data_IF_909257821184
#
_entry.id   IF_909257821184
#
_cell.length_a   1.000
_cell.length_b   1.000
_cell.length_c   1.000
_cell.angle_alpha   90.00
_cell.angle_beta   90.00
_cell.angle_gamma   90.00
#
_symmetry.space_group_name_H-M   'P 1'
#
loop_
_entity.id
_entity.type
_entity.pdbx_description
1 polymer ?
#
# COMPACT_ATOMS: atom_id res chain seq x y z
N UNK A 1 35.39 21.40 63.57
CA UNK A 1 35.83 20.53 63.48
C UNK A 1 34.57 19.88 63.09
N UNK A 2 34.59 19.23 61.56
CA UNK A 2 32.89 18.46 61.96
C UNK A 2 33.11 17.60 62.57
N UNK A 3 31.94 16.90 62.97
CA UNK A 3 31.45 15.86 63.92
C UNK A 3 32.06 14.88 63.16
N UNK A 4 32.76 13.59 64.32
CA UNK A 4 32.82 12.09 63.73
C UNK A 4 32.01 11.45 63.15
N UNK A 5 30.71 11.85 63.59
CA UNK A 5 29.72 10.94 62.89
C UNK A 5 29.35 11.52 60.99
N UNK A 6 30.07 12.59 60.80
CA UNK A 6 29.35 12.92 59.61
C UNK A 6 30.55 12.73 58.68
N UNK A 7 31.33 12.59 59.31
CA UNK A 7 32.68 11.31 58.16
C UNK A 7 32.06 10.13 57.99
N UNK A 8 31.71 9.25 58.92
CA UNK A 8 31.05 8.05 58.54
C UNK A 8 29.96 7.95 57.80
N UNK A 9 29.21 9.10 57.77
CA UNK A 9 27.83 8.80 56.69
C UNK A 9 28.34 9.21 55.39
N UNK A 10 29.34 10.24 55.09
CA UNK A 10 29.95 10.68 53.85
C UNK A 10 30.55 9.51 53.37
N UNK A 11 31.37 8.51 54.12
CA UNK A 11 32.06 7.70 53.90
C UNK A 11 31.22 6.48 52.94
N UNK A 12 29.90 5.91 54.16
CA UNK A 12 29.00 4.98 53.92
C UNK A 12 28.33 5.35 52.94
N UNK A 13 27.76 6.68 52.02
CA UNK A 13 26.82 6.97 51.22
C UNK A 13 27.90 7.06 49.98
N UNK A 14 29.08 7.40 49.51
CA UNK A 14 29.97 7.07 49.59
C UNK A 14 29.62 5.88 48.42
N UNK A 15 30.39 5.11 49.56
CA UNK A 15 30.60 3.44 49.10
C UNK A 15 29.57 2.97 48.47
N UNK A 16 28.18 3.37 49.09
CA UNK A 16 26.75 2.91 48.37
C UNK A 16 26.79 3.60 46.77
N UNK A 17 27.52 4.93 46.92
CA UNK A 17 27.84 5.11 45.69
C UNK A 17 28.71 4.30 44.45
N UNK A 18 29.56 4.29 44.93
CA UNK A 18 30.75 3.34 44.22
C UNK A 18 30.12 1.67 44.39
N UNK A 19 29.70 1.47 44.73
CA UNK A 19 28.77 -0.06 44.67
C UNK A 19 27.43 0.23 43.35
N UNK A 20 26.93 0.92 44.12
CA UNK A 20 25.61 1.39 42.36
C UNK A 20 26.58 1.70 41.36
N UNK A 21 27.48 2.52 41.36
CA UNK A 21 28.35 2.27 40.09
C UNK A 21 28.76 1.58 39.28
N UNK A 22 29.34 0.78 39.91
CA UNK A 22 29.98 -0.72 39.46
C UNK A 22 29.24 -1.84 39.01
N UNK A 23 28.00 -1.74 39.48
CA UNK A 23 26.95 -2.88 39.12
C UNK A 23 25.98 -2.03 37.81
N UNK A 24 25.82 -0.31 37.59
CA UNK A 24 25.58 0.12 36.81
C UNK A 24 26.25 0.31 35.10
N UNK A 25 27.60 -0.35 34.98
CA UNK A 25 28.44 -0.61 34.22
C UNK A 25 28.78 -1.82 34.00
N UNK A 26 28.66 -2.49 34.52
CA UNK A 26 28.91 -4.32 34.13
C UNK A 26 28.28 -4.59 32.78
N UNK A 27 29.49 -5.15 32.34
CA UNK A 27 28.49 -5.15 30.54
C UNK A 27 29.44 -6.56 30.78
N UNK A 28 28.41 -7.77 30.76
CA UNK A 28 28.87 -8.85 30.80
C UNK A 28 29.53 -9.88 29.39
N UNK A 29 29.01 -9.35 28.33
CA UNK A 29 28.91 -10.18 27.11
C UNK A 29 29.95 -9.29 26.11
N UNK A 30 30.43 -7.77 26.51
CA UNK A 30 31.50 -7.27 26.06
C UNK A 30 30.63 -6.30 25.13
N UNK A 31 29.56 -6.12 24.90
CA UNK A 31 28.75 -5.77 23.53
C UNK A 31 28.90 -3.88 23.43
N UNK A 32 28.46 -3.49 24.49
CA UNK A 32 29.08 -1.98 25.27
C UNK A 32 27.54 -1.59 25.62
N UNK A 33 27.11 -2.53 25.50
CA UNK A 33 25.93 -2.20 26.84
C UNK A 33 25.57 -2.97 28.34
N UNK A 34 25.40 -2.30 29.13
CA UNK A 34 25.14 -2.17 30.14
C UNK A 34 24.02 -3.30 30.20
N UNK A 35 24.62 -4.61 31.74
CA UNK A 35 23.66 -5.68 31.81
C UNK A 35 22.26 -5.21 32.05
N UNK A 36 21.96 -3.82 32.63
CA UNK A 36 20.61 -3.08 33.15
C UNK A 36 19.91 -2.80 32.00
N UNK A 37 20.57 -2.35 30.85
CA UNK A 37 20.06 -2.01 29.56
C UNK A 37 20.10 -3.36 28.62
N UNK A 38 20.25 -4.28 28.89
CA UNK A 38 20.96 -5.48 27.77
C UNK A 38 19.75 -6.30 27.88
N UNK A 39 19.02 -6.35 26.96
CA UNK A 39 18.06 -7.16 26.77
C UNK A 39 18.56 -8.77 26.06
N UNK A 40 19.81 -9.26 25.63
CA UNK A 40 20.56 -10.16 25.73
C UNK A 40 21.40 -10.22 26.63
N UNK A 41 21.79 -10.00 28.29
CA UNK A 41 22.50 -10.01 28.96
C UNK A 41 24.00 -11.07 29.05
N UNK A 42 23.80 -12.00 27.99
CA UNK A 42 24.70 -12.71 27.72
C UNK A 42 25.02 -13.15 26.54
N UNK A 43 24.43 -12.83 25.35
CA UNK A 43 24.71 -12.99 24.40
C UNK A 43 24.65 -11.30 23.29
N UNK A 44 26.20 -10.78 23.01
CA UNK A 44 26.42 -9.83 22.48
C UNK A 44 25.66 -9.15 21.53
N UNK A 45 25.03 -8.04 21.61
CA UNK A 45 24.24 -7.08 20.76
C UNK A 45 23.64 -6.12 21.37
N UNK A 46 25.05 -5.16 20.23
CA UNK A 46 25.34 -4.00 20.93
C UNK A 46 24.05 -2.98 20.56
N UNK A 47 23.42 -3.28 18.87
CA UNK A 47 22.00 -3.14 18.55
C UNK A 47 21.11 -3.07 19.16
N UNK A 48 20.86 -4.21 20.21
CA UNK A 48 19.65 -4.00 21.31
C UNK A 48 18.15 -4.20 20.59
N UNK A 49 18.41 -5.13 19.68
CA UNK A 49 17.44 -4.92 18.19
C UNK A 49 16.25 -6.03 19.52
N UNK A 50 15.10 -6.01 19.12
CA UNK A 50 14.20 -6.63 19.69
C UNK A 50 12.63 -6.01 18.63
N UNK A 51 12.64 -7.37 17.92
CA UNK A 51 11.51 -7.43 16.79
C UNK A 51 10.22 -7.26 17.28
N UNK A 52 9.87 -7.88 18.19
CA UNK A 52 8.52 -8.07 18.81
C UNK A 52 8.07 -7.15 19.41
N UNK A 53 9.12 -6.17 20.21
CA UNK A 53 8.93 -5.68 21.13
C UNK A 53 8.39 -5.95 22.88
N UNK A 54 9.01 -7.85 23.33
CA UNK A 54 8.46 -8.41 24.07
C UNK A 54 9.59 -8.29 25.21
N UNK A 55 10.42 -6.90 25.29
CA UNK A 55 12.06 -7.23 25.83
C UNK A 55 13.19 -8.33 26.01
N UNK A 56 12.79 -9.19 25.37
CA UNK A 56 13.79 -10.15 24.98
C UNK A 56 14.76 -9.25 23.69
N UNK A 57 16.00 -9.38 23.39
CA UNK A 57 16.75 -9.33 22.42
C UNK A 57 16.64 -10.33 21.22
N UNK A 58 16.77 -9.83 19.78
CA UNK A 58 16.88 -10.80 18.26
C UNK A 58 17.85 -11.99 18.87
N UNK A 59 19.06 -11.25 19.44
CA UNK A 59 20.02 -12.49 19.54
C UNK A 59 20.00 -13.59 20.73
N UNK A 60 18.82 -13.74 21.70
CA UNK A 60 18.69 -14.31 22.63
C UNK A 60 16.90 -14.94 22.77
N UNK A 61 16.32 -14.49 21.77
CA UNK A 61 15.02 -14.59 21.48
C UNK A 61 14.79 -16.14 21.26
N UNK A 62 14.29 -16.79 21.31
CA UNK A 62 14.05 -17.91 20.50
C UNK A 62 12.59 -17.82 19.36
N UNK A 63 12.17 -16.79 19.46
CA UNK A 63 11.07 -16.61 18.79
C UNK A 63 11.02 -14.93 18.29
N UNK A 64 11.61 -14.57 17.39
CA UNK A 64 12.18 -13.13 17.33
C UNK A 64 10.70 -12.37 16.43
N UNK A 65 9.54 -13.21 16.34
CA UNK A 65 8.60 -12.25 16.04
C UNK A 65 7.24 -13.01 16.57
N UNK A 66 7.27 -14.10 17.88
CA UNK A 66 6.38 -14.51 18.65
C UNK A 66 4.97 -15.01 17.91
N UNK A 67 5.33 -15.76 16.99
CA UNK A 67 3.77 -16.01 16.07
C UNK A 67 3.93 -17.29 16.73
N UNK A 68 4.47 -17.91 17.14
CA UNK A 68 4.57 -19.14 17.76
C UNK A 68 5.57 -20.41 17.77
N UNK A 69 6.08 -20.21 16.42
CA UNK A 69 7.23 -21.36 15.94
C UNK A 69 8.57 -20.52 16.32
N UNK A 70 9.45 -21.31 16.66
CA UNK A 70 10.81 -20.98 16.82
C UNK A 70 11.56 -21.01 15.82
N UNK A 71 12.74 -19.97 15.83
CA UNK A 71 13.38 -19.31 14.67
C UNK A 71 13.90 -20.60 13.78
N UNK A 72 14.17 -21.47 14.50
CA UNK A 72 15.10 -22.72 14.02
C UNK A 72 14.02 -23.66 12.87
N UNK A 73 12.49 -23.18 13.24
CA UNK A 73 11.83 -24.29 12.30
C UNK A 73 10.80 -23.41 11.30
N UNK A 74 10.88 -21.75 11.67
CA UNK A 74 9.89 -20.73 11.24
C UNK A 74 11.00 -20.46 9.93
N UNK A 75 10.50 -20.56 8.54
CA UNK A 75 11.23 -20.35 7.53
C UNK A 75 11.21 -18.53 7.24
N UNK A 76 10.27 -17.47 7.88
CA UNK A 76 10.23 -16.61 8.24
C UNK A 76 10.59 -16.17 9.43
N UNK A 77 11.53 -16.05 10.80
CA UNK A 77 11.60 -15.36 11.85
C UNK A 77 11.31 -14.20 12.07
N UNK A 78 11.07 -13.41 10.77
CA UNK A 78 11.25 -11.86 11.18
C UNK A 78 9.59 -11.25 10.74
N UNK A 79 8.43 -12.41 10.16
CA UNK A 79 7.01 -12.20 9.88
C UNK A 79 6.21 -12.80 10.67
N UNK A 80 5.85 -12.57 11.66
CA UNK A 80 4.28 -12.95 12.02
C UNK A 80 3.96 -13.45 11.77
N UNK A 81 3.44 -13.16 9.95
CA UNK A 81 2.44 -13.34 9.14
C UNK A 81 2.23 -14.81 8.75
N UNK A 82 3.64 -15.15 8.47
CA UNK A 82 4.63 -16.01 7.64
C UNK A 82 5.29 -17.06 7.88
N UNK A 83 5.29 -18.39 8.31
CA UNK A 83 6.08 -19.51 9.01
C UNK A 83 6.41 -20.87 8.24
N UNK A 84 6.11 -20.89 6.90
CA UNK A 84 6.19 -22.02 5.84
C UNK A 84 6.46 -21.46 5.12
N UNK A 85 7.70 -22.25 3.58
CA UNK A 85 8.17 -21.77 2.75
C UNK A 85 8.06 -23.30 1.69
N UNK A 86 6.47 -23.64 1.48
CA UNK A 86 6.69 -24.97 0.98
C UNK A 86 7.22 -25.52 0.00
N UNK A 87 7.80 -24.56 -0.92
CA UNK A 87 8.30 -24.86 -2.61
C UNK A 87 9.96 -24.34 -2.26
N UNK A 88 10.14 -23.26 -1.58
CA UNK A 88 11.64 -22.80 -1.03
C UNK A 88 11.72 -21.80 -2.12
N UNK A 89 10.72 -20.78 -2.20
CA UNK A 89 10.75 -19.43 -3.02
C UNK A 89 11.34 -17.73 -3.12
N UNK A 90 10.97 -18.47 -1.44
CA UNK A 90 10.97 -17.24 -0.36
C UNK A 90 9.79 -15.94 -0.21
N UNK A 91 8.57 -16.35 -0.54
CA UNK A 91 7.18 -16.35 -0.13
C UNK A 91 6.59 -17.22 0.37
N UNK A 92 5.87 -16.40 1.39
CA UNK A 92 5.35 -17.45 2.78
C UNK A 92 4.15 -17.79 1.66
N UNK A 93 3.76 -19.39 2.52
CA UNK A 93 2.59 -20.05 2.02
C UNK A 93 1.03 -18.99 2.40
N UNK A 94 1.21 -18.33 3.53
CA UNK A 94 -0.07 -17.42 3.47
C UNK A 94 -0.29 -16.42 2.32
N UNK A 95 0.89 -15.85 2.03
CA UNK A 95 1.01 -14.59 0.85
C UNK A 95 0.82 -15.47 -0.64
N UNK A 96 1.51 -16.72 -0.89
CA UNK A 96 1.43 -17.46 -1.58
C UNK A 96 0.59 -17.88 -2.87
N UNK A 97 0.26 -17.40 -4.06
CA UNK A 97 -0.97 -18.09 -5.15
C UNK A 97 -0.77 -19.67 -5.22
N UNK A 98 0.37 -20.07 -4.87
CA UNK A 98 1.36 -21.03 -5.58
C UNK A 98 2.12 -22.19 -4.71
N UNK A 99 1.79 -22.10 -3.14
CA UNK A 99 2.66 -22.20 -2.12
C UNK A 99 3.27 -23.93 -2.81
N UNK A 100 3.41 -24.38 -3.54
CA UNK A 100 3.73 -25.80 -4.21
C UNK A 100 5.14 -25.97 -5.44
N UNK A 101 4.64 -24.57 -5.67
CA UNK A 101 5.14 -23.96 -7.40
C UNK A 101 6.17 -23.21 -7.31
N UNK A 102 7.76 -23.22 -6.63
CA UNK A 102 8.71 -22.36 -6.97
C UNK A 102 8.79 -20.91 -8.25
N UNK A 103 8.30 -21.30 -8.56
CA UNK A 103 8.13 -20.33 -10.01
C UNK A 103 7.06 -19.70 -10.18
N UNK A 104 5.94 -19.58 -9.28
CA UNK A 104 4.76 -18.58 -9.65
C UNK A 104 4.71 -18.90 -7.92
N UNK A 105 3.90 -17.25 -7.88
CA UNK A 105 3.54 -16.49 -6.30
C UNK A 105 2.68 -15.50 -6.45
N UNK A 106 2.47 -15.50 -7.44
CA UNK A 106 1.38 -13.99 -7.88
C UNK A 106 0.09 -15.02 -8.92
N UNK A 107 -0.80 -14.31 -8.68
CA UNK A 107 -1.88 -14.73 -9.55
C UNK A 107 -3.11 -13.30 -9.62
N UNK A 108 -2.52 -12.29 -10.65
CA UNK A 108 -2.93 -10.91 -10.60
C UNK A 108 -4.33 -11.00 -10.87
N UNK A 109 -4.86 -11.85 -11.80
CA UNK A 109 -6.60 -11.78 -12.09
C UNK A 109 -7.16 -13.08 -11.26
N UNK A 110 -6.93 -14.14 -11.05
CA UNK A 110 -7.31 -15.31 -9.78
C UNK A 110 -7.71 -16.09 -10.53
N UNK A 111 -7.28 -16.23 -11.83
CA UNK A 111 -7.37 -17.56 -12.88
C UNK A 111 -7.06 -18.53 -12.39
N UNK A 112 -6.12 -18.71 -11.64
CA UNK A 112 -5.66 -19.80 -11.14
C UNK A 112 -3.97 -20.41 -12.21
N UNK A 113 -3.81 -19.34 -12.48
CA UNK A 113 -2.33 -19.72 -13.63
C UNK A 113 -1.65 -18.58 -12.95
N UNK A 114 -0.47 -18.90 -12.55
CA UNK A 114 0.80 -17.66 -12.21
C UNK A 114 1.21 -16.93 -13.34
N UNK A 115 1.67 -15.68 -12.87
CA UNK A 115 1.82 -14.24 -13.87
C UNK A 115 3.10 -15.30 -14.84
N UNK A 116 4.26 -15.89 -14.80
CA UNK A 116 5.35 -16.44 -15.15
C UNK A 116 4.76 -17.18 -16.52
N UNK A 117 3.18 -17.99 -16.02
CA UNK A 117 3.01 -19.13 -16.84
C UNK A 117 1.86 -18.64 -17.65
N UNK A 118 1.29 -17.39 -16.94
CA UNK A 118 -0.10 -16.63 -17.90
C UNK A 118 0.64 -15.56 -18.94
N UNK A 119 -0.45 -15.58 -20.10
CA UNK A 119 -0.09 -15.00 -21.12
C UNK A 119 -0.89 -13.52 -21.21
N UNK A 120 -1.92 -13.61 -20.44
CA UNK A 120 -2.82 -12.35 -20.10
C UNK A 120 -3.14 -12.37 -18.78
N UNK A 121 -1.61 -11.68 -17.53
CA UNK A 121 -1.82 -11.64 -16.52
C UNK A 121 -3.32 -10.81 -15.52
N UNK A 122 -3.67 -9.74 -16.34
CA UNK A 122 -5.28 -9.08 -15.84
C UNK A 122 -6.23 -9.26 -16.40
N UNK A 123 -6.37 -10.32 -17.58
CA UNK A 123 -7.50 -10.69 -18.06
C UNK A 123 -8.63 -9.94 -18.98
N UNK A 124 -7.75 -8.68 -19.42
CA UNK A 124 -8.39 -7.30 -19.79
C UNK A 124 -8.22 -8.25 -21.75
N UNK A 125 -8.21 -8.92 -22.20
CA UNK A 125 -8.13 -9.71 -23.60
C UNK A 125 -6.92 -9.35 -23.92
N UNK A 126 -6.04 -8.44 -24.13
CA UNK A 126 -4.63 -8.35 -24.44
C UNK A 126 -3.35 -9.11 -23.71
N UNK A 127 -2.54 -9.55 -24.76
CA UNK A 127 -1.19 -10.42 -23.52
C UNK A 127 -0.29 -9.64 -23.53
N UNK A 128 0.23 -9.97 -22.22
CA UNK A 128 1.54 -8.87 -21.83
C UNK A 128 2.62 -8.82 -23.01
N UNK A 129 2.73 -9.54 -24.15
CA UNK A 129 3.32 -8.61 -25.08
C UNK A 129 2.97 -8.35 -26.02
N UNK A 130 1.44 -7.53 -26.19
CA UNK A 130 0.87 -6.88 -27.10
C UNK A 130 0.68 -5.49 -26.45
N UNK A 131 0.79 -5.38 -24.80
CA UNK A 131 0.85 -4.49 -24.20
C UNK A 131 2.23 -4.07 -23.87
N UNK A 132 3.19 -5.18 -23.71
CA UNK A 132 4.57 -4.67 -23.61
C UNK A 132 4.61 -3.55 -24.83
N UNK A 133 4.57 -4.46 -26.34
CA UNK A 133 4.42 -3.51 -27.10
C UNK A 133 3.88 -2.36 -27.39
N UNK A 134 2.48 -2.12 -26.68
CA UNK A 134 1.76 -1.07 -26.72
C UNK A 134 2.48 -0.03 -25.85
N UNK A 135 2.85 -0.75 -24.97
CA UNK A 135 3.43 0.39 -23.64
C UNK A 135 2.36 0.47 -22.32
N UNK A 136 1.63 -0.41 -22.72
CA UNK A 136 0.77 -0.49 -21.63
C UNK A 136 0.88 -1.60 -20.23
N UNK A 137 0.50 -1.80 -19.62
CA UNK A 137 1.06 -2.79 -18.28
C UNK A 137 0.16 -4.07 -17.68
N UNK A 138 0.49 -4.85 -18.16
CA UNK A 138 0.36 -6.29 -18.03
C UNK A 138 -0.23 -6.67 -16.58
N UNK A 139 -0.21 -6.16 -15.56
CA UNK A 139 -0.39 -6.48 -14.14
C UNK A 139 -2.16 -5.38 -14.35
N UNK A 140 -2.65 -4.83 -15.05
CA UNK A 140 -3.54 -3.97 -15.04
C UNK A 140 -4.46 -3.68 -16.20
N UNK A 141 -5.82 -4.67 -15.82
CA UNK A 141 -7.13 -4.65 -16.96
C UNK A 141 -7.47 -3.45 -17.42
N UNK A 142 -7.15 -2.30 -16.87
CA UNK A 142 -7.43 -0.70 -17.40
C UNK A 142 -6.51 0.12 -18.11
N UNK A 143 -5.21 -0.83 -18.34
CA UNK A 143 -3.94 0.03 -19.23
C UNK A 143 -4.05 -1.05 -20.39
N UNK A 144 -5.00 0.19 -21.37
CA UNK A 144 -4.61 -0.62 -22.37
C UNK A 144 -4.94 1.11 -23.22
N UNK A 145 -4.49 0.81 -24.43
CA UNK A 145 -4.23 1.52 -25.90
C UNK A 145 -5.43 1.98 -26.21
N UNK A 146 -6.24 0.97 -26.45
CA UNK A 146 -7.55 0.88 -26.98
C UNK A 146 -8.61 -0.15 -26.81
N UNK A 147 -9.57 -0.19 -26.51
CA UNK A 147 -10.81 -0.88 -26.26
C UNK A 147 -11.26 -0.66 -24.43
N UNK A 148 -10.23 -0.67 -23.89
CA UNK A 148 -10.47 -0.33 -21.92
C UNK A 148 -10.70 0.98 -21.90
N UNK A 149 -11.56 0.97 -19.97
CA UNK A 149 -12.18 2.70 -20.08
C UNK A 149 -10.71 3.19 -19.15
N UNK A 150 -10.43 4.03 -19.44
CA UNK A 150 -9.73 5.08 -18.38
C UNK A 150 -10.75 6.35 -18.63
N UNK A 151 -9.49 7.21 -17.15
CA UNK A 151 -10.45 8.73 -16.94
C UNK A 151 -9.93 9.34 -17.87
N UNK A 152 -8.88 9.43 -18.83
CA UNK A 152 -9.38 10.08 -20.17
C UNK A 152 -9.65 10.24 -20.83
N UNK A 153 -10.71 10.82 -21.22
CA UNK A 153 -11.92 11.03 -21.62
C UNK A 153 -12.00 11.66 -22.77
N UNK A 154 -10.60 12.49 -22.97
CA UNK A 154 -10.80 13.82 -24.16
C UNK A 154 -9.40 12.64 -25.10
N UNK A 155 -8.91 11.65 -24.82
CA UNK A 155 -7.86 10.84 -25.03
C UNK A 155 -6.47 12.10 -25.13
N UNK A 156 -6.21 12.88 -24.07
CA UNK A 156 -5.06 14.11 -24.42
C UNK A 156 -4.09 13.06 -23.49
N UNK A 157 -3.83 12.60 -23.50
CA UNK A 157 -2.73 11.54 -22.92
C UNK A 157 -2.76 11.88 -21.23
N UNK A 158 -3.34 12.73 -20.62
CA UNK A 158 -3.35 13.28 -19.33
C UNK A 158 -5.18 13.50 -18.85
N UNK A 159 -4.95 12.30 -17.47
CA UNK A 159 -6.36 12.66 -16.45
C UNK A 159 -6.25 14.06 -16.02
N UNK A 160 -7.07 15.14 -16.11
CA UNK A 160 -6.93 16.24 -15.41
C UNK A 160 -8.60 16.59 -14.91
N UNK A 161 -8.10 17.51 -14.11
CA UNK A 161 -9.51 17.67 -13.31
C UNK A 161 -10.60 18.68 -13.89
N UNK A 162 -9.85 19.75 -14.99
CA UNK A 162 -10.24 20.58 -16.01
C UNK A 162 -10.91 19.81 -17.18
N UNK A 163 -10.34 18.77 -17.49
CA UNK A 163 -10.80 18.43 -18.91
C UNK A 163 -11.67 17.07 -18.73
N UNK A 164 -10.79 16.36 -18.01
CA UNK A 164 -11.78 14.55 -17.60
C UNK A 164 -12.49 14.93 -16.67
N UNK A 165 -12.44 15.25 -15.33
CA UNK A 165 -13.04 15.11 -14.18
C UNK A 165 -14.54 16.30 -14.50
N UNK A 166 -14.19 17.34 -15.16
CA UNK A 166 -15.09 18.03 -15.55
C UNK A 166 -16.11 17.68 -16.65
N UNK A 167 -15.55 16.86 -17.98
CA UNK A 167 -16.11 15.91 -18.62
C UNK A 167 -17.44 14.66 -18.21
N UNK A 168 -16.77 14.21 -17.19
CA UNK A 168 -17.18 13.32 -16.47
C UNK A 168 -18.31 13.46 -15.40
N UNK A 169 -18.43 14.97 -14.78
CA UNK A 169 -19.22 15.32 -13.53
C UNK A 169 -20.45 16.05 -14.49
N UNK A 170 -20.01 16.00 -16.06
CA UNK A 170 -21.03 16.80 -17.23
C UNK A 170 -22.26 16.24 -16.93
N UNK A 171 -21.35 14.61 -17.29
CA UNK A 171 -21.94 13.96 -17.94
C UNK A 171 -22.89 13.06 -17.17
N UNK A 172 -22.80 12.94 -15.92
CA UNK A 172 -23.52 12.06 -14.84
C UNK A 172 -24.44 13.40 -14.40
N UNK A 173 -24.42 14.73 -14.20
CA UNK A 173 -25.50 15.87 -14.64
C UNK A 173 -26.47 16.16 -15.88
N UNK A 174 -26.03 14.69 -17.02
CA UNK A 174 -26.89 14.91 -17.68
C UNK A 174 -26.63 15.75 -19.15
N UNK A 175 -25.32 16.45 -18.84
CA UNK A 175 -25.22 17.58 -19.62
C UNK A 175 -25.05 16.50 -21.51
N UNK A 176 -25.25 17.55 -22.27
CA UNK A 176 -24.58 16.52 -23.43
C UNK A 176 -24.60 17.75 -24.98
N UNK A 177 -24.03 17.86 -26.08
CA UNK A 177 -23.83 18.98 -26.88
C UNK A 177 -22.43 19.85 -26.42
N UNK A 178 -22.82 21.21 -26.54
CA UNK A 178 -21.83 21.91 -26.35
C UNK A 178 -21.72 22.62 -24.75
N UNK A 179 -22.79 22.24 -23.76
CA UNK A 179 -23.02 22.07 -22.63
C UNK A 179 -21.86 20.87 -21.84
N UNK A 180 -21.68 19.85 -22.61
CA UNK A 180 -20.68 18.60 -22.08
C UNK A 180 -19.51 19.40 -22.38
N UNK A 181 -18.82 19.74 -23.86
CA UNK A 181 -17.86 20.05 -24.04
C UNK A 181 -16.63 21.08 -24.04
N UNK A 182 -17.88 21.93 -23.98
CA UNK A 182 -17.19 23.42 -24.27
C UNK A 182 -16.59 24.11 -22.96
N UNK A 183 -15.19 24.19 -23.20
CA UNK A 183 -14.03 24.97 -22.08
C UNK A 183 -13.75 23.42 -21.56
N UNK A 184 -14.14 21.78 -21.51
CA UNK A 184 -13.99 21.06 -21.34
C UNK A 184 -13.11 19.68 -21.90
N UNK A 185 -12.66 20.21 -23.00
CA UNK A 185 -11.28 19.43 -24.33
C UNK A 185 -9.90 19.81 -24.75
N UNK A 186 -9.43 19.12 -23.86
CA UNK A 186 -8.12 19.65 -23.62
C UNK A 186 -7.64 20.24 -25.53
N UNK A 187 -6.50 21.10 -25.87
CA UNK A 187 -6.33 21.55 -26.68
C UNK A 187 -5.23 20.31 -27.79
N UNK A 188 -4.78 19.24 -27.10
CA UNK A 188 -4.14 17.85 -27.65
C UNK A 188 -4.96 16.52 -27.61
N UNK A 189 -6.59 17.32 -27.12
CA UNK A 189 -7.26 15.96 -27.35
C UNK A 189 -6.90 15.12 -28.49
N UNK A 190 -7.30 13.75 -28.77
CA UNK A 190 -8.16 12.81 -29.19
C UNK A 190 -8.91 12.89 -29.57
N UNK A 191 -10.10 12.66 -28.43
CA UNK A 191 -11.91 12.98 -28.69
C UNK A 191 -12.28 14.03 -28.37
N UNK A 192 -12.96 14.61 -29.66
CA UNK A 192 -13.20 16.62 -29.31
C UNK A 192 -14.58 16.28 -29.13
N UNK A 193 -15.58 15.27 -29.66
CA UNK A 193 -16.76 16.10 -30.20
C UNK A 193 -17.43 15.60 -29.45
N UNK A 194 -18.86 16.07 -29.00
CA UNK A 194 -19.78 15.94 -27.88
C UNK A 194 -20.47 14.65 -28.10
N UNK A 195 -20.79 14.43 -29.24
CA UNK A 195 -21.44 12.86 -29.28
C UNK A 195 -20.36 11.64 -29.08
N UNK A 196 -18.64 11.94 -29.52
CA UNK A 196 -17.96 10.65 -29.42
C UNK A 196 -17.59 10.68 -27.54
N UNK A 197 -17.83 11.68 -26.83
CA UNK A 197 -17.36 11.57 -25.70
C UNK A 197 -18.71 11.37 -25.18
N UNK A 198 -19.91 11.44 -24.97
CA UNK A 198 -21.18 11.28 -24.57
C UNK A 198 -21.02 9.67 -24.71
N UNK A 199 -20.91 8.71 -25.87
CA UNK A 199 -20.95 7.66 -26.65
C UNK A 199 -19.55 6.64 -25.47
N UNK A 200 -18.46 7.59 -25.29
CA UNK A 200 -17.54 6.49 -24.24
C UNK A 200 -17.99 6.66 -23.12
N UNK A 201 -18.13 7.66 -22.48
CA UNK A 201 -18.98 7.71 -21.06
C UNK A 201 -20.20 7.01 -20.31
N UNK A 202 -21.50 6.96 -21.91
CA UNK A 202 -22.50 5.85 -21.89
C UNK A 202 -21.78 4.31 -21.76
N UNK A 203 -20.89 3.96 -22.36
CA UNK A 203 -20.21 2.31 -22.45
C UNK A 203 -19.34 2.07 -21.47
N UNK A 204 -19.13 3.22 -20.43
CA UNK A 204 -18.48 3.19 -19.45
C UNK A 204 -19.38 3.36 -18.50
N UNK A 205 -20.43 3.17 -17.96
CA UNK A 205 -21.51 3.75 -17.02
C UNK A 205 -21.06 3.03 -15.88
N UNK A 206 -21.43 1.75 -15.94
CA UNK A 206 -20.15 1.24 -14.62
C UNK A 206 -19.47 0.78 -14.13
N UNK A 207 -18.28 1.63 -14.63
CA UNK A 207 -16.77 2.43 -14.50
C UNK A 207 -16.87 3.45 -13.91
N UNK A 208 -18.36 4.30 -14.14
CA UNK A 208 -18.17 5.40 -12.95
C UNK A 208 -18.79 5.18 -11.95
N UNK A 209 -19.34 4.39 -11.44
CA UNK A 209 -19.57 3.99 -10.34
C UNK A 209 -18.07 3.46 -9.18
N UNK A 210 -17.64 5.10 -8.62
CA UNK A 210 -16.51 4.79 -7.97
C UNK A 210 -16.64 4.41 -6.56
N UNK A 211 -17.56 4.96 -5.93
CA UNK A 211 -17.93 4.79 -4.52
C UNK A 211 -18.66 2.74 -4.44
N UNK A 212 -18.79 2.44 -5.49
CA UNK A 212 -19.32 0.97 -5.52
C UNK A 212 -20.81 0.45 -4.97
N UNK A 213 -21.65 1.84 -4.76
CA UNK A 213 -23.20 1.27 -4.30
C UNK A 213 -23.78 0.93 -5.63
N UNK A 214 -23.30 1.13 -6.88
CA UNK A 214 -24.35 0.42 -8.00
C UNK A 214 -25.32 1.95 -8.98
N UNK A 215 -24.57 2.94 -7.90
CA UNK A 215 -25.42 4.21 -8.66
C UNK A 215 -24.08 5.13 -9.26
N UNK A 216 -24.05 5.17 -11.06
CA UNK A 216 -23.04 6.47 -11.19
C UNK A 216 -23.65 7.76 -10.46
N UNK A 217 -23.39 8.54 -9.92
CA UNK A 217 -24.04 9.90 -9.62
C UNK A 217 -22.87 10.76 -9.94
N UNK A 218 -23.52 12.33 -10.02
CA UNK A 218 -22.49 13.73 -9.70
C UNK A 218 -21.65 13.47 -8.57
N UNK A 219 -22.87 13.62 -7.63
CA UNK A 219 -22.61 13.87 -6.01
C UNK A 219 -21.31 13.01 -5.32
N UNK A 220 -21.78 11.56 -5.47
CA UNK A 220 -20.76 10.57 -5.12
C UNK A 220 -19.54 10.42 -5.87
N UNK A 221 -19.28 9.77 -6.99
CA UNK A 221 -18.70 9.40 -7.82
C UNK A 221 -18.21 10.75 -8.71
N UNK A 222 -18.65 11.43 -9.13
CA UNK A 222 -17.98 12.75 -10.02
C UNK A 222 -17.38 13.49 -9.67
N UNK A 223 -18.02 13.33 -7.87
CA UNK A 223 -17.14 14.62 -6.58
C UNK A 223 -16.08 13.66 -6.42
N UNK A 224 -15.80 12.49 -6.09
CA UNK A 224 -14.99 11.84 -5.75
C UNK A 224 -13.80 11.82 -7.04
N UNK A 225 -14.28 11.30 -8.24
CA UNK A 225 -12.80 11.63 -9.21
C UNK A 225 -12.34 13.21 -9.01
N UNK A 226 -13.49 13.86 -9.01
CA UNK A 226 -12.64 15.98 -9.20
C UNK A 226 -11.88 15.86 -7.87
N UNK A 227 -11.96 15.29 -6.45
CA UNK A 227 -11.52 15.63 -5.64
C UNK A 227 -10.14 14.98 -5.83
N UNK A 228 -9.90 13.87 -6.05
CA UNK A 228 -8.88 12.97 -6.71
C UNK A 228 -8.01 13.38 -8.01
N UNK A 229 -8.41 13.84 -8.83
CA UNK A 229 -7.75 14.93 -9.75
C UNK A 229 -7.31 15.90 -9.24
N UNK A 230 -7.97 16.69 -8.56
CA UNK A 230 -7.23 17.97 -7.46
C UNK A 230 -6.34 17.75 -6.25
N UNK A 231 -5.82 15.94 -6.11
CA UNK A 231 -4.84 15.80 -5.30
C UNK A 231 -5.60 15.59 -3.64
N UNK A 232 -6.67 15.43 -3.88
CA UNK A 232 -7.23 15.33 -2.42
C UNK A 232 -7.03 14.08 -1.99
N UNK A 233 -6.59 13.37 -0.81
CA UNK A 233 -6.36 11.97 -0.24
C UNK A 233 -7.00 11.94 0.85
N UNK A 234 -7.14 10.63 1.65
CA UNK A 234 -7.50 10.33 3.06
C UNK A 234 -9.09 10.85 3.21
N UNK A 235 -9.32 11.35 4.10
CA UNK A 235 -10.84 11.67 4.93
C UNK A 235 -11.19 12.78 3.58
N UNK A 236 -10.06 14.01 3.15
CA UNK A 236 -10.58 14.95 2.78
C UNK A 236 -10.76 14.65 1.42
N UNK A 237 -10.83 13.21 0.59
CA UNK A 237 -11.62 13.02 -0.93
C UNK A 237 -12.90 12.19 -0.74
N UNK A 238 -12.93 11.68 0.75
CA UNK A 238 -14.40 10.52 1.04
C UNK A 238 -15.08 11.11 1.58
N UNK A 239 -15.17 12.21 2.59
CA UNK A 239 -15.58 12.82 3.27
C UNK A 239 -16.58 13.50 2.81
N UNK A 240 -18.36 13.33 2.96
CA UNK A 240 -19.37 13.86 2.24
C UNK A 240 -19.69 13.69 0.79
N UNK A 241 -18.64 12.68 0.40
CA UNK A 241 -18.90 12.16 -1.31
C UNK A 241 -19.16 11.01 -1.24
N UNK A 242 -19.44 10.28 0.05
CA UNK A 242 -19.46 8.85 -0.22
C UNK A 242 -21.20 8.37 -0.12
N UNK A 243 -21.75 7.42 -0.84
CA UNK A 243 -23.18 7.25 -1.43
C UNK A 243 -23.94 6.09 -0.37
N UNK A 244 -25.19 6.08 -0.53
CA UNK A 244 -25.68 5.09 0.76
C UNK A 244 -25.45 3.77 0.11
N UNK A 245 -24.59 3.17 0.55
CA UNK A 245 -24.36 1.36 0.29
C UNK A 245 -22.98 1.28 -0.48
N UNK A 246 -22.27 2.16 -0.67
CA UNK A 246 -21.11 1.94 -0.55
C UNK A 246 -20.27 1.26 -0.63
N UNK A 247 -19.33 0.37 -1.68
CA UNK A 247 -18.73 -0.91 -0.98
C UNK A 247 -17.08 -0.64 -1.03
N UNK A 248 -16.66 0.59 -2.05
CA UNK A 248 -15.50 1.10 -1.55
C UNK A 248 -15.54 2.02 -0.37
N UNK A 249 -15.84 1.54 0.40
CA UNK A 249 -15.91 2.90 1.68
C UNK A 249 -14.89 3.57 2.24
N UNK A 250 -13.54 3.17 1.51
CA UNK A 250 -12.21 3.76 2.46
C UNK A 250 -11.96 4.80 1.24
N UNK A 251 -10.90 5.40 1.47
CA UNK A 251 -10.22 6.55 0.92
C UNK A 251 -8.97 5.97 0.02
N UNK A 252 -8.51 4.70 0.97
CA UNK A 252 -7.62 3.86 0.33
C UNK A 252 -8.07 2.95 -1.17
N UNK A 253 -9.55 2.31 -1.06
CA UNK A 253 -9.77 1.91 -1.44
C UNK A 253 -10.58 2.22 -2.96
N UNK A 254 -10.83 3.68 -2.75
CA UNK A 254 -10.96 4.78 -3.72
C UNK A 254 -10.00 5.12 -4.73
N UNK A 255 -8.88 5.75 -4.00
CA UNK A 255 -7.58 5.91 -4.42
C UNK A 255 -6.93 4.98 -5.40
N UNK A 256 -7.36 3.47 -5.02
CA UNK A 256 -6.93 2.30 -5.44
C UNK A 256 -7.51 2.60 -7.06
N UNK A 257 -8.99 2.65 -6.81
CA UNK A 257 -9.71 2.67 -8.19
C UNK A 257 -9.67 3.49 -9.12
N UNK A 258 -9.13 4.48 -8.89
CA UNK A 258 -9.09 5.41 -9.67
C UNK A 258 -8.18 5.46 -10.16
N UNK A 259 -7.05 5.03 -9.08
CA UNK A 259 -5.47 5.00 -9.99
C UNK A 259 -5.38 3.92 -11.10
N UNK A 260 -5.86 2.74 -10.74
CA UNK A 260 -6.11 1.59 -11.83
C UNK A 260 -6.48 2.41 -13.17
N UNK A 261 -7.10 3.12 -13.47
CA UNK A 261 -7.77 3.68 -14.52
C UNK A 261 -7.23 5.12 -15.08
N UNK A 262 -6.44 5.94 -14.45
CA UNK A 262 -5.60 6.93 -14.81
C UNK A 262 -4.18 6.55 -15.80
N UNK A 263 -4.15 6.65 -16.97
CA UNK A 263 -3.12 6.28 -17.68
C UNK A 263 -2.25 7.07 -17.39
N UNK A 264 -1.06 6.25 -17.11
CA UNK A 264 0.43 6.97 -16.73
C UNK A 264 0.92 7.48 -17.45
N UNK A 265 1.43 8.74 -17.07
CA UNK A 265 2.49 9.66 -17.58
C UNK A 265 3.32 9.12 -18.35
N UNK A 266 3.42 8.66 -19.51
CA UNK A 266 5.06 8.10 -20.23
C UNK A 266 5.89 9.01 -20.12
#
# INVERSE_FOLDING_TARGET
>A
MPHPLDLVRRDFELLQQTVTWELELRDDDEDGVANIADNCVAEANGDQGDFDLDQLGDACDPDEDNDGLANTVDAFPRDESEWLDSDGDRVGDNADAFPFNASESVDTDGDGVGNNADLDDDNDGFTDWEELVDGTNPLSRFSCRAGCFNFDVDESRATQPLTDGLLIIRHLFGFSGDALTSGAVAVNAGRKSSDAIASYLVDADSQLDIDGDGESTPLTDGLLLIRYLFGFSGDALIRGAMGIGATRATAESVEVYIKERVPVDL
#
